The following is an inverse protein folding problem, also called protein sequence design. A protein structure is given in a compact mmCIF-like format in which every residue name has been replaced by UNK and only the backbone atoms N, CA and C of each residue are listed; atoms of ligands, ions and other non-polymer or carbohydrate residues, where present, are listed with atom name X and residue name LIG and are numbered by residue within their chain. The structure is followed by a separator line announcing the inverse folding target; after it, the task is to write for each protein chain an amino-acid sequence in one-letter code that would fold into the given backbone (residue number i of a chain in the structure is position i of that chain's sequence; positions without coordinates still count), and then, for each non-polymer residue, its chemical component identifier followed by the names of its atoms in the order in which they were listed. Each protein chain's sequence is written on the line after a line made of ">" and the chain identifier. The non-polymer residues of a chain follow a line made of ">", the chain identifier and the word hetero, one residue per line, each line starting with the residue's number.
data_IF_593316453875
#
_entry.id   IF_593316453875
#
_cell.length_a   1.000
_cell.length_b   1.000
_cell.length_c   1.000
_cell.angle_alpha   90.00
_cell.angle_beta   90.00
_cell.angle_gamma   90.00
#
_symmetry.space_group_name_H-M   'P 1'
#
loop_
_entity.id
_entity.type
_entity.pdbx_description
1 polymer ?
#
# COMPACT_ATOMS: atom_id res chain seq x y z
N UNK A 1 4.82 -14.40 48.13
CA UNK A 1 3.32 -13.60 47.74
C UNK A 1 3.86 -13.35 46.79
N UNK A 2 3.80 -14.28 45.60
CA UNK A 2 4.49 -14.02 44.21
C UNK A 2 3.32 -13.72 43.39
N UNK A 3 2.60 -12.06 42.78
CA UNK A 3 1.81 -11.83 42.11
C UNK A 3 2.69 -12.00 40.53
N UNK A 4 1.85 -12.98 39.63
CA UNK A 4 1.91 -13.48 38.52
C UNK A 4 1.04 -12.42 37.67
N UNK A 5 1.47 -11.42 37.18
CA UNK A 5 0.52 -10.54 36.25
C UNK A 5 0.95 -11.46 34.59
N UNK A 6 -0.48 -11.34 34.69
CA UNK A 6 -1.01 -12.28 33.13
C UNK A 6 -1.22 -11.27 32.36
N UNK A 7 -0.58 -11.16 30.84
CA UNK A 7 -0.77 -10.46 30.13
C UNK A 7 -1.70 -10.76 29.28
N UNK A 8 -2.86 -9.69 28.78
CA UNK A 8 -4.31 -10.52 28.59
C UNK A 8 -3.90 -10.09 26.74
N UNK A 9 -4.73 -11.68 26.44
CA UNK A 9 -4.30 -11.70 24.94
C UNK A 9 -4.85 -10.55 23.98
N UNK A 10 -4.05 -10.32 23.36
CA UNK A 10 -4.53 -9.26 21.83
C UNK A 10 -5.85 -9.58 21.07
N UNK A 11 -7.06 -9.73 21.49
CA UNK A 11 -8.33 -9.92 20.84
C UNK A 11 -8.34 -9.85 19.16
N UNK A 12 -7.94 -10.30 18.40
CA UNK A 12 -7.89 -10.54 17.55
C UNK A 12 -9.31 -9.89 17.11
N UNK A 13 -9.69 -8.44 16.20
CA UNK A 13 -10.91 -8.27 15.48
C UNK A 13 -10.93 -9.36 14.76
N UNK A 14 -11.69 -9.97 14.17
CA UNK A 14 -11.74 -10.90 13.09
C UNK A 14 -12.46 -9.83 12.30
N UNK A 15 -11.32 -9.87 10.85
CA UNK A 15 -11.53 -9.04 10.05
C UNK A 15 -12.94 -8.91 9.49
N UNK A 16 -13.70 -8.62 8.80
CA UNK A 16 -15.18 -8.91 8.59
C UNK A 16 -15.08 -8.53 7.04
N UNK A 17 -15.16 -10.23 6.78
CA UNK A 17 -15.01 -10.63 6.12
C UNK A 17 -16.50 -10.36 4.73
N UNK A 18 -16.45 -9.17 3.85
CA UNK A 18 -17.75 -8.71 3.43
C UNK A 18 -17.59 -9.72 2.15
N UNK A 19 -18.46 -10.85 2.03
CA UNK A 19 -18.28 -11.37 0.57
C UNK A 19 -18.81 -10.84 -0.57
N UNK A 20 -18.19 -10.36 -1.42
CA UNK A 20 -18.38 -9.69 -2.85
C UNK A 20 -19.02 -10.16 -3.64
N UNK A 21 -20.72 -9.97 -3.47
CA UNK A 21 -21.28 -10.75 -4.61
C UNK A 21 -21.54 -9.38 -5.61
N UNK A 22 -21.01 -9.72 -6.87
CA UNK A 22 -20.66 -9.30 -8.09
C UNK A 22 -21.95 -8.80 -8.67
N UNK A 23 -22.39 -7.34 -8.83
CA UNK A 23 -23.51 -7.39 -9.51
C UNK A 23 -23.80 -7.53 -10.83
N UNK A 24 -23.16 -8.13 -11.40
CA UNK A 24 -22.86 -8.78 -12.99
C UNK A 24 -22.02 -10.03 -12.76
N UNK A 25 -22.60 -10.96 -13.87
CA UNK A 25 -22.17 -12.13 -13.90
C UNK A 25 -21.88 -12.74 -15.44
N UNK A 26 -20.87 -13.36 -15.75
CA UNK A 26 -20.70 -13.59 -17.09
C UNK A 26 -22.00 -14.12 -17.57
N UNK A 27 -23.15 -14.62 -17.48
CA UNK A 27 -23.93 -15.06 -17.82
C UNK A 27 -25.40 -14.08 -17.72
N UNK A 28 -25.61 -13.10 -17.10
CA UNK A 28 -25.79 -11.82 -16.70
C UNK A 28 -25.78 -10.47 -18.17
N UNK A 29 -24.30 -10.61 -17.67
CA UNK A 29 -23.20 -9.47 -18.88
C UNK A 29 -22.19 -9.76 -19.25
N UNK A 30 -22.29 -10.29 -20.43
CA UNK A 30 -21.23 -11.05 -21.34
C UNK A 30 -19.92 -9.83 -20.83
N UNK A 31 -18.64 -10.74 -21.08
CA UNK A 31 -17.22 -9.34 -20.96
C UNK A 31 -17.75 -8.69 -22.55
N UNK A 32 -17.28 -7.36 -22.08
CA UNK A 32 -17.91 -6.20 -23.14
C UNK A 32 -16.95 -5.76 -23.92
N UNK A 33 -15.42 -6.84 -24.32
CA UNK A 33 -14.32 -6.66 -24.89
C UNK A 33 -13.69 -7.49 -25.54
N UNK A 34 -13.12 -7.16 -26.58
CA UNK A 34 -12.43 -8.14 -27.33
C UNK A 34 -11.31 -7.91 -26.89
N UNK A 35 -10.21 -9.31 -27.31
CA UNK A 35 -9.32 -9.41 -27.01
C UNK A 35 -8.21 -7.89 -27.64
N UNK A 36 -8.34 -7.29 -28.65
CA UNK A 36 -7.81 -6.03 -29.36
C UNK A 36 -7.90 -4.77 -28.44
N UNK A 37 -9.22 -4.74 -27.82
CA UNK A 37 -9.38 -3.68 -26.76
C UNK A 37 -8.31 -4.34 -25.12
N UNK A 38 -7.85 -5.14 -25.13
CA UNK A 38 -6.34 -6.05 -24.04
C UNK A 38 -5.16 -5.85 -24.07
N UNK A 39 -5.08 -5.61 -25.13
CA UNK A 39 -3.69 -5.03 -26.27
C UNK A 39 -3.01 -3.71 -25.60
N UNK A 40 -1.72 -3.70 -25.56
CA UNK A 40 -1.29 -2.57 -24.86
C UNK A 40 -1.28 -2.07 -25.79
N UNK A 41 -1.78 -0.18 -25.85
CA UNK A 41 -1.48 0.58 -26.57
C UNK A 41 -0.32 1.34 -26.98
N UNK A 42 0.94 1.01 -25.91
CA UNK A 42 2.36 1.21 -26.45
C UNK A 42 2.79 -0.13 -25.75
N UNK A 43 3.45 -0.80 -26.75
CA UNK A 43 4.62 -2.10 -26.59
C UNK A 43 5.94 -1.85 -26.17
N UNK A 44 5.92 -0.83 -25.73
CA UNK A 44 7.42 0.09 -25.41
C UNK A 44 7.71 -0.43 -23.97
N UNK A 45 8.92 -0.90 -23.71
CA UNK A 45 9.73 -1.26 -22.31
C UNK A 45 9.10 -0.11 -21.39
N UNK A 46 8.70 -0.37 -20.34
CA UNK A 46 7.92 0.14 -18.81
C UNK A 46 9.02 1.13 -18.47
N UNK A 47 10.73 0.73 -18.56
CA UNK A 47 11.91 1.32 -18.32
C UNK A 47 11.77 2.55 -19.01
N UNK A 48 11.34 3.10 -20.04
CA UNK A 48 11.19 4.26 -20.64
C UNK A 48 10.17 4.96 -20.21
N UNK A 49 9.13 4.83 -20.19
CA UNK A 49 8.24 5.38 -19.14
C UNK A 49 8.38 6.01 -17.80
N UNK A 50 9.09 5.15 -16.97
CA UNK A 50 9.64 5.27 -15.86
C UNK A 50 10.75 6.10 -15.53
N UNK A 51 11.16 6.64 -16.49
CA UNK A 51 13.26 7.01 -16.75
C UNK A 51 12.61 8.52 -16.24
N UNK A 52 11.87 9.19 -16.55
CA UNK A 52 11.77 10.66 -15.78
C UNK A 52 10.95 10.53 -14.94
N UNK A 53 11.28 10.89 -13.30
CA UNK A 53 10.49 11.17 -12.41
C UNK A 53 9.50 12.06 -12.28
N UNK A 54 8.66 11.31 -12.11
CA UNK A 54 7.22 12.32 -11.66
C UNK A 54 6.75 12.53 -10.20
N UNK A 55 7.47 13.72 -9.81
CA UNK A 55 6.69 14.33 -8.46
C UNK A 55 5.42 14.55 -8.38
N UNK A 56 4.02 13.95 -8.46
CA UNK A 56 3.11 13.94 -8.93
C UNK A 56 2.34 12.98 -8.06
N UNK A 57 1.17 13.35 -7.70
CA UNK A 57 0.21 13.09 -7.04
C UNK A 57 -0.93 11.50 -7.88
N UNK A 58 -0.85 10.63 -7.93
CA UNK A 58 -0.85 9.71 -9.13
C UNK A 58 -2.65 9.42 -8.76
N UNK A 59 -3.06 9.65 -7.53
CA UNK A 59 -4.42 9.13 -7.30
C UNK A 59 -5.17 10.51 -6.93
N UNK A 60 -6.53 10.49 -6.64
CA UNK A 60 -7.32 12.00 -6.26
C UNK A 60 -7.46 11.65 -4.43
N UNK A 61 -8.00 12.81 -3.93
CA UNK A 61 -7.79 12.92 -2.65
C UNK A 61 -8.92 11.52 -1.77
N UNK A 62 -10.11 11.73 -2.49
CA UNK A 62 -11.06 10.74 -2.05
C UNK A 62 -10.67 9.31 -2.12
N UNK A 63 -9.53 8.90 -2.98
CA UNK A 63 -8.92 7.66 -3.18
C UNK A 63 -7.92 7.33 -1.97
N UNK A 64 -6.88 8.34 -1.53
CA UNK A 64 -6.29 8.91 -0.41
C UNK A 64 -6.84 8.90 0.79
N UNK A 65 -8.05 9.44 0.48
CA UNK A 65 -8.37 9.22 2.06
C UNK A 65 -8.93 7.72 2.44
N UNK A 66 -9.57 7.15 1.69
CA UNK A 66 -9.93 6.24 1.46
C UNK A 66 -8.94 4.53 2.10
N UNK A 67 -7.48 5.09 1.26
CA UNK A 67 -6.38 4.07 1.30
C UNK A 67 -5.79 4.69 2.82
N UNK A 68 -5.38 6.13 3.19
CA UNK A 68 -5.41 6.33 4.94
C UNK A 68 -6.70 5.72 5.94
N UNK A 69 -7.23 5.40 5.83
CA UNK A 69 -8.54 4.92 6.56
C UNK A 69 -8.09 3.58 6.88
N UNK A 70 -7.86 2.50 5.36
CA UNK A 70 -8.17 1.43 5.48
C UNK A 70 -6.34 0.80 6.12
N UNK A 71 -5.30 1.68 5.71
CA UNK A 71 -3.95 1.35 6.31
C UNK A 71 -3.97 1.96 7.68
N UNK A 72 -4.70 2.67 8.10
CA UNK A 72 -4.98 3.04 9.67
C UNK A 72 -5.29 1.56 10.32
N UNK A 73 -6.27 1.11 9.37
CA UNK A 73 -6.77 -0.72 10.57
C UNK A 73 -5.83 -1.44 10.60
N UNK A 74 -5.24 -1.93 9.46
CA UNK A 74 -4.67 -2.83 9.04
C UNK A 74 -3.17 -2.72 8.96
N UNK A 75 -2.52 -1.97 8.88
CA UNK A 75 -1.38 -1.57 9.07
C UNK A 75 -0.86 -1.77 10.52
N UNK A 76 0.99 -2.50 10.89
CA UNK A 76 1.05 -2.92 11.89
C UNK A 76 1.92 -1.30 12.26
N UNK A 77 2.08 -1.10 14.07
CA UNK A 77 2.45 -0.03 14.17
C UNK A 77 3.19 -0.72 15.35
N UNK A 78 3.11 -1.93 15.63
CA UNK A 78 3.81 -2.26 16.78
C UNK A 78 5.31 -2.71 16.66
N UNK A 79 6.11 -2.38 17.30
CA UNK A 79 7.88 -2.52 17.69
C UNK A 79 8.33 -3.80 17.19
N UNK A 80 9.43 -3.22 15.74
CA UNK A 80 9.49 -4.54 15.26
C UNK A 80 9.34 -4.89 14.10
N UNK A 81 8.24 -4.43 13.84
CA UNK A 81 7.52 -4.74 12.54
C UNK A 81 7.87 -3.88 11.03
N UNK A 82 7.54 -4.67 10.04
CA UNK A 82 7.84 -4.26 8.71
C UNK A 82 7.11 -4.40 7.26
N UNK A 83 7.11 -3.47 6.89
CA UNK A 83 6.28 -3.17 5.62
C UNK A 83 6.88 -3.27 4.22
N UNK A 84 6.39 -3.76 3.62
CA UNK A 84 6.96 -4.02 2.19
C UNK A 84 6.24 -2.62 1.73
N UNK A 85 6.51 -1.77 0.83
CA UNK A 85 5.58 -0.91 -0.47
C UNK A 85 5.76 -1.48 -1.69
N UNK A 86 5.31 -2.17 -2.52
CA UNK A 86 5.46 -2.39 -3.55
C UNK A 86 4.63 -1.62 -4.52
N UNK A 87 5.62 -0.97 -5.66
CA UNK A 87 5.00 -0.07 -6.77
C UNK A 87 4.78 1.28 -6.36
N UNK A 88 5.97 1.81 -5.40
CA UNK A 88 5.92 2.72 -4.46
C UNK A 88 6.41 4.15 -5.43
N UNK A 89 6.65 5.31 -5.25
CA UNK A 89 7.18 6.47 -5.34
C UNK A 89 7.29 7.33 -4.39
N UNK A 90 7.32 8.57 -4.37
CA UNK A 90 8.03 9.68 -3.46
C UNK A 90 6.94 9.93 -2.69
N UNK A 91 5.83 9.28 -2.56
CA UNK A 91 4.67 9.02 -1.61
C UNK A 91 4.36 7.98 -1.49
N UNK A 92 3.59 7.50 -0.15
CA UNK A 92 3.50 6.33 0.44
C UNK A 92 2.07 6.41 0.88
N UNK A 93 1.40 7.61 0.90
CA UNK A 93 0.27 7.79 1.54
C UNK A 93 0.08 7.51 2.47
N UNK A 94 0.81 7.29 3.23
CA UNK A 94 0.41 6.44 4.70
C UNK A 94 -0.16 7.58 5.73
N UNK A 95 -1.16 6.53 6.33
CA UNK A 95 -1.42 7.70 7.77
C UNK A 95 -0.70 8.02 8.64
N UNK A 96 -0.91 9.01 9.23
CA UNK A 96 0.02 9.75 10.56
C UNK A 96 0.69 8.97 11.29
N UNK A 97 -0.09 8.15 12.17
CA UNK A 97 0.62 6.99 13.04
C UNK A 97 1.15 5.91 12.31
N UNK A 98 1.54 5.67 10.95
CA UNK A 98 2.47 4.92 10.42
C UNK A 98 3.50 5.48 10.13
N UNK A 99 2.88 7.18 9.78
CA UNK A 99 4.52 7.89 9.73
C UNK A 99 5.19 8.05 10.74
N UNK A 100 4.74 8.29 11.80
CA UNK A 100 5.41 8.42 13.59
C UNK A 100 5.99 7.49 13.73
N UNK A 101 5.57 6.15 13.69
CA UNK A 101 5.60 4.73 14.16
C UNK A 101 7.57 4.44 13.01
N UNK A 102 7.08 4.69 12.01
CA UNK A 102 8.72 4.88 11.06
C UNK A 102 9.77 6.26 11.53
N UNK A 103 9.25 6.90 12.04
CA UNK A 103 10.14 8.01 12.20
C UNK A 103 10.48 7.75 14.03
N UNK A 104 9.82 7.67 14.57
CA UNK A 104 9.94 6.49 16.22
C UNK A 104 10.84 5.80 16.19
N UNK A 105 11.31 5.08 14.81
CA UNK A 105 12.27 3.44 14.55
C UNK A 105 11.39 2.06 15.12
N UNK A 106 10.01 2.28 15.44
CA UNK A 106 9.33 1.48 16.30
C UNK A 106 9.22 0.56 14.66
N UNK A 107 8.98 0.98 13.78
CA UNK A 107 8.50 0.08 12.69
C UNK A 107 9.52 0.60 11.28
N UNK A 108 9.82 -0.68 10.27
CA UNK A 108 10.48 -0.31 9.11
C UNK A 108 9.54 -0.29 7.65
N UNK A 109 10.00 0.49 6.88
CA UNK A 109 9.00 0.18 5.52
C UNK A 109 10.32 0.04 4.68
N UNK A 110 10.44 -1.11 3.63
CA UNK A 110 11.36 -1.50 2.28
C UNK A 110 10.26 -1.04 1.26
N UNK A 111 10.42 -0.27 0.38
CA UNK A 111 9.83 0.26 -0.74
C UNK A 111 10.24 -0.67 -1.98
N UNK A 112 9.52 -0.84 -2.86
CA UNK A 112 10.27 -1.42 -4.33
C UNK A 112 9.55 0.00 -5.41
N UNK A 113 9.80 0.44 -6.33
CA UNK A 113 9.58 1.53 -7.65
C UNK A 113 10.57 1.23 -8.12
N UNK A 114 10.20 2.09 -9.22
CA UNK A 114 10.47 1.78 -10.71
C UNK A 114 11.64 2.96 -11.09
N UNK A 115 11.45 4.40 -10.22
CA UNK A 115 12.10 5.61 -10.67
C UNK A 115 13.21 6.06 -8.90
N UNK A 116 14.81 5.89 -9.47
CA UNK A 116 15.23 5.94 -8.25
C UNK A 116 15.41 7.30 -7.37
N UNK A 117 14.96 8.22 -8.12
CA UNK A 117 14.83 9.82 -7.68
C UNK A 117 13.73 9.80 -7.16
N UNK A 118 12.27 9.46 -7.36
CA UNK A 118 10.70 9.15 -6.79
C UNK A 118 11.54 8.70 -5.06
N UNK A 119 12.46 7.09 -5.20
CA UNK A 119 12.12 6.53 -4.24
C UNK A 119 13.22 7.66 -2.71
N UNK A 120 14.08 8.31 -3.71
CA UNK A 120 15.25 8.74 -2.55
C UNK A 120 14.23 10.28 -2.23
N UNK A 121 13.19 10.42 -3.00
CA UNK A 121 12.51 11.77 -2.09
C UNK A 121 11.46 10.86 -1.06
N UNK A 122 11.13 9.58 -0.84
CA UNK A 122 9.83 9.11 -0.19
C UNK A 122 10.72 9.19 1.24
N UNK A 123 10.24 9.45 1.58
CA UNK A 123 11.08 9.89 3.84
C UNK A 123 10.70 8.67 4.33
N UNK A 124 10.00 7.64 4.01
CA UNK A 124 9.29 6.88 4.79
C UNK A 124 9.90 5.71 4.27
N UNK A 125 10.56 5.65 3.86
CA UNK A 125 11.27 4.53 3.14
C UNK A 125 12.54 4.09 3.90
N UNK A 126 13.10 3.25 4.34
CA UNK A 126 14.56 2.97 4.45
C UNK A 126 15.18 2.89 3.59
N UNK A 127 16.34 3.79 3.96
CA UNK A 127 17.40 3.63 2.91
C UNK A 127 18.41 1.98 2.81
N UNK A 128 18.34 1.16 1.58
CA UNK A 128 18.87 0.23 1.06
C UNK A 128 20.48 0.30 0.88
N UNK A 129 21.12 0.07 2.27
CA UNK A 129 22.80 0.01 2.35
C UNK A 129 23.11 -1.17 1.87
#
# INVERSE_FOLDING_TARGET
>A
MSTSTSIPASTSTARRQIPYQPRSSPSTTPFPYNAKDLEPMDDSPDEIFYSEPRFVTHIDDGAITALRSYFAEVLPTTEGSRILDMCTSWISHYPPQVEKAVEDGCIEVVGVGMNNEEMKYNKVLKENT
#
